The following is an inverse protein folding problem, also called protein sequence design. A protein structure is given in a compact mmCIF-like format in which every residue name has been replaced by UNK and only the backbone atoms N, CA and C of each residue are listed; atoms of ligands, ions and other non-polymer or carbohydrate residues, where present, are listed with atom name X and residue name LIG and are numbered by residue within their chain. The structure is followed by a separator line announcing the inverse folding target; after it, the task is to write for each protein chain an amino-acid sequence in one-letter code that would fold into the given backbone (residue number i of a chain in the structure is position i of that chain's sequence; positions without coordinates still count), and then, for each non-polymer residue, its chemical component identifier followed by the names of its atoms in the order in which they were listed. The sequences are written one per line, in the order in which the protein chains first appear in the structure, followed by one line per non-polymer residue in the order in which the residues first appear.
data_IF_031209536866
#
_entry.id   IF_031209536866
#
_cell.length_a   1.000
_cell.length_b   1.000
_cell.length_c   1.000
_cell.angle_alpha   90.00
_cell.angle_beta   90.00
_cell.angle_gamma   90.00
#
_symmetry.space_group_name_H-M   'P 1'
#
loop_
_entity.id
_entity.type
_entity.pdbx_description
1 polymer ?
#
# COMPACT_ATOMS: atom_id res chain seq x y z
N UNK A 1 17.97 1.31 3.00
CA UNK A 1 17.62 2.62 2.72
C UNK A 1 16.13 2.15 1.40
N UNK A 2 14.94 3.25 1.79
CA UNK A 2 13.88 3.16 1.26
C UNK A 2 14.00 3.44 -0.18
N UNK A 3 13.30 3.39 -1.14
CA UNK A 3 13.42 4.13 -2.90
C UNK A 3 12.39 4.53 -2.68
N UNK A 4 11.99 6.33 -2.89
CA UNK A 4 10.71 7.13 -2.65
C UNK A 4 9.87 6.27 -4.02
N UNK A 5 10.27 6.26 -4.91
CA UNK A 5 9.48 5.71 -6.58
C UNK A 5 8.31 4.60 -5.78
N UNK A 6 9.21 3.82 -4.92
CA UNK A 6 8.23 2.81 -4.09
C UNK A 6 7.16 3.29 -3.15
N UNK A 7 7.11 4.00 -2.94
CA UNK A 7 6.23 5.30 -1.75
C UNK A 7 5.38 6.12 -2.40
N UNK A 8 5.59 6.37 -4.17
CA UNK A 8 5.00 7.58 -4.27
C UNK A 8 3.85 7.06 -5.49
N UNK A 9 2.67 7.22 -5.42
CA UNK A 9 1.60 7.33 -6.32
C UNK A 9 2.22 7.29 -7.58
N UNK A 10 2.00 6.49 -8.93
CA UNK A 10 2.83 6.90 -10.03
C UNK A 10 2.08 8.41 -10.68
N UNK A 11 2.74 9.20 -11.18
CA UNK A 11 2.47 10.14 -11.78
C UNK A 11 1.34 10.09 -12.86
N UNK A 12 -0.05 10.75 -13.07
CA UNK A 12 -0.67 10.59 -13.89
C UNK A 12 0.09 11.52 -14.97
N UNK A 13 -0.05 10.28 -16.18
CA UNK A 13 0.35 10.78 -17.92
C UNK A 13 -0.77 11.71 -18.06
N UNK A 14 -0.99 13.02 -18.66
CA UNK A 14 -1.92 14.11 -18.85
C UNK A 14 -2.88 13.40 -19.85
N UNK A 15 -2.56 12.48 -20.93
CA UNK A 15 -3.32 12.17 -21.83
C UNK A 15 -4.34 10.94 -21.67
N UNK A 16 -4.10 10.44 -19.64
CA UNK A 16 -5.13 8.98 -19.92
C UNK A 16 -6.54 9.59 -19.76
N UNK A 17 -7.22 8.30 -20.34
CA UNK A 17 -8.34 8.11 -20.25
C UNK A 17 -9.03 8.20 -19.17
N UNK A 18 -9.89 8.66 -18.64
CA UNK A 18 -10.93 8.62 -17.54
C UNK A 18 -12.03 7.40 -17.64
N UNK A 19 -11.20 6.58 -16.78
CA UNK A 19 -12.64 5.09 -16.52
C UNK A 19 -13.65 5.18 -15.27
N UNK A 20 -14.49 6.45 -15.48
CA UNK A 20 -15.23 6.57 -15.13
C UNK A 20 -16.66 5.41 -14.36
N UNK A 21 -16.61 4.59 -15.32
CA UNK A 21 -17.97 3.56 -14.91
C UNK A 21 -16.85 2.49 -13.99
N UNK A 22 -15.53 1.96 -13.82
CA UNK A 22 -14.59 1.53 -13.48
C UNK A 22 -14.04 2.65 -12.09
N UNK A 23 -14.02 3.64 -12.08
CA UNK A 23 -13.60 4.28 -10.45
C UNK A 23 -15.58 4.22 -9.96
N UNK A 24 -16.38 4.56 -10.68
CA UNK A 24 -17.78 4.23 -9.77
C UNK A 24 -17.66 2.82 -9.24
N UNK A 25 -17.35 1.48 -10.04
CA UNK A 25 -17.09 0.34 -8.99
C UNK A 25 -16.24 0.48 -8.19
N UNK A 26 -15.08 0.85 -7.79
CA UNK A 26 -13.43 1.15 -7.00
C UNK A 26 -14.26 2.16 -5.98
N UNK A 27 -15.26 3.34 -5.89
CA UNK A 27 -15.68 3.93 -5.19
C UNK A 27 -16.37 3.28 -3.77
N UNK A 28 -16.91 2.18 -4.65
CA UNK A 28 -17.53 1.33 -2.93
C UNK A 28 -16.43 0.32 -2.75
N UNK A 29 -14.93 0.38 -2.97
CA UNK A 29 -14.22 -0.38 -1.89
C UNK A 29 -14.22 0.08 -0.38
N UNK A 30 -14.82 1.42 -0.45
CA UNK A 30 -14.71 2.38 0.82
C UNK A 30 -15.70 1.15 2.03
N UNK A 31 -16.68 0.57 1.21
CA UNK A 31 -17.20 -0.75 1.88
C UNK A 31 -16.93 -2.15 2.45
N UNK A 32 -15.48 -2.09 1.60
CA UNK A 32 -14.62 -3.48 2.00
C UNK A 32 -13.42 -3.44 2.49
N UNK A 33 -13.21 -4.00 3.25
CA UNK A 33 -11.86 -4.34 4.03
C UNK A 33 -10.30 -4.64 2.88
N UNK A 34 -11.04 -4.82 2.08
CA UNK A 34 -10.23 -5.41 0.93
C UNK A 34 -10.79 -5.76 -0.38
N UNK A 35 -10.33 -4.62 -1.21
CA UNK A 35 -10.87 -4.78 -2.36
C UNK A 35 -9.64 -5.54 -4.08
N UNK A 36 -9.71 -6.24 -4.26
CA UNK A 36 -8.75 -6.97 -5.20
C UNK A 36 -9.07 -6.32 -6.58
N UNK A 37 -7.99 -5.57 -7.78
CA UNK A 37 -8.18 -5.17 -8.87
C UNK A 37 -7.28 -6.17 -9.59
N UNK A 38 -7.44 -6.65 -10.36
CA UNK A 38 -7.41 -8.18 -11.24
C UNK A 38 -7.21 -7.72 -13.14
N UNK A 39 -6.20 -7.98 -13.94
CA UNK A 39 -6.24 -7.72 -15.31
C UNK A 39 -5.17 -7.92 -15.76
N UNK A 40 -4.97 -8.21 -16.27
CA UNK A 40 -3.66 -8.90 -17.73
C UNK A 40 -2.66 -7.49 -17.54
N UNK A 41 -1.05 -7.72 -18.12
CA UNK A 41 -0.45 -6.85 -18.01
C UNK A 41 -0.80 -5.89 -18.76
N UNK A 42 -0.82 -4.70 -18.83
CA UNK A 42 -0.83 -3.44 -19.85
C UNK A 42 -2.31 -3.01 -19.83
N UNK A 43 -3.27 -3.67 -19.04
CA UNK A 43 -4.36 -3.51 -19.06
C UNK A 43 -4.88 -1.85 -17.98
N UNK A 44 -4.19 -1.38 -17.77
CA UNK A 44 -3.87 -0.43 -16.56
C UNK A 44 -4.44 0.04 -15.38
N UNK A 45 -4.58 -1.50 -14.78
CA UNK A 45 -4.67 -1.58 -12.99
C UNK A 45 -4.10 0.16 -12.43
N UNK A 46 -2.85 0.20 -12.14
CA UNK A 46 -2.29 0.48 -11.91
C UNK A 46 -2.75 2.68 -12.33
N UNK A 47 -2.75 2.76 -13.29
CA UNK A 47 -3.97 3.85 -13.65
C UNK A 47 -4.78 3.79 -12.97
N UNK A 48 -5.87 2.65 -12.88
CA UNK A 48 -7.30 3.41 -12.63
C UNK A 48 -7.21 3.27 -11.15
N UNK A 49 -6.34 2.48 -10.37
CA UNK A 49 -5.97 2.39 -8.83
C UNK A 49 -5.47 4.02 -8.62
N UNK A 50 -4.27 5.16 -9.10
CA UNK A 50 -3.72 6.05 -8.80
C UNK A 50 -4.50 6.61 -9.34
N UNK A 51 -5.96 6.88 -10.44
CA UNK A 51 -6.93 7.69 -10.78
C UNK A 51 -7.97 7.63 -9.47
N UNK A 52 -8.59 6.33 -8.81
CA UNK A 52 -9.04 6.51 -7.69
C UNK A 52 -7.92 6.89 -6.51
N UNK A 53 -6.96 6.74 -6.36
CA UNK A 53 -6.25 7.16 -4.85
C UNK A 53 -6.40 8.82 -5.45
N UNK A 54 -6.72 9.42 -5.89
CA UNK A 54 -6.60 10.99 -6.31
C UNK A 54 -7.44 11.76 -5.57
N UNK A 55 -6.98 12.51 -5.23
CA UNK A 55 -7.61 13.50 -3.93
C UNK A 55 -7.73 12.82 -2.50
N UNK A 56 -7.05 11.54 -2.43
CA UNK A 56 -7.04 10.83 -1.25
C UNK A 56 -6.18 11.32 -0.07
N UNK A 57 -5.99 12.13 1.08
CA UNK A 57 -4.70 12.25 1.47
C UNK A 57 -4.80 11.20 2.72
N UNK A 58 -5.63 10.89 3.33
CA UNK A 58 -5.31 9.43 4.29
C UNK A 58 -4.93 7.83 3.67
N UNK A 59 -4.17 8.05 2.42
CA UNK A 59 -3.76 6.92 1.55
C UNK A 59 -1.92 6.45 1.08
N UNK A 60 -1.89 5.33 1.63
CA UNK A 60 -0.42 4.96 1.41
C UNK A 60 -0.58 4.16 0.31
N UNK A 61 0.96 3.96 -0.31
CA UNK A 61 1.21 3.49 -1.25
C UNK A 61 2.60 2.46 -1.32
N UNK A 62 2.46 1.99 -1.67
CA UNK A 62 3.76 0.30 -1.61
C UNK A 62 3.45 -0.19 -3.08
N UNK A 63 4.21 0.21 -3.90
CA UNK A 63 4.59 -0.95 -5.07
C UNK A 63 5.94 -1.86 -4.84
N UNK A 64 5.06 -3.54 -4.75
CA UNK A 64 6.14 -4.30 -4.41
C UNK A 64 6.86 -4.44 -5.54
N UNK A 65 8.01 -5.07 -5.31
CA UNK A 65 9.18 -5.88 -6.61
C UNK A 65 9.59 -7.17 -5.93
N UNK A 66 10.36 -8.11 -6.99
CA UNK A 66 11.40 -9.28 -6.67
C UNK A 66 11.90 -9.00 -5.32
N UNK A 67 12.76 -8.03 -4.62
CA UNK A 67 13.22 -7.43 -3.73
C UNK A 67 12.98 -7.76 -2.61
N UNK A 68 11.46 -7.41 -2.71
CA UNK A 68 10.56 -7.27 -1.34
C UNK A 68 10.49 -9.04 -0.48
N UNK A 69 10.89 -9.76 -1.06
CA UNK A 69 10.64 -11.16 -0.65
C UNK A 69 11.60 -11.31 0.73
N UNK A 70 12.02 -10.49 1.22
CA UNK A 70 12.52 -10.30 2.32
C UNK A 70 11.58 -9.54 3.50
N UNK A 71 11.71 -10.42 4.15
CA UNK A 71 10.81 -9.86 5.68
C UNK A 71 10.60 -8.31 6.33
N UNK A 72 11.98 -7.90 6.47
CA UNK A 72 12.43 -6.73 7.23
C UNK A 72 12.19 -5.70 6.41
N UNK A 73 12.05 -5.70 4.44
CA UNK A 73 11.82 -4.68 3.68
C UNK A 73 10.99 -4.71 3.31
N UNK A 74 9.54 -5.74 3.68
CA UNK A 74 8.74 -5.61 3.15
C UNK A 74 7.89 -4.97 4.62
N UNK A 75 8.17 -5.08 5.66
CA UNK A 75 8.23 -4.65 6.42
C UNK A 75 8.41 -3.00 6.41
N UNK A 76 9.52 -2.71 6.33
CA UNK A 76 9.63 -1.54 5.80
C UNK A 76 9.15 -0.61 5.64
N UNK A 77 8.54 -0.95 4.11
CA UNK A 77 7.87 -0.64 3.13
C UNK A 77 6.21 -0.42 3.35
N UNK A 78 5.56 -1.06 4.06
CA UNK A 78 4.60 -1.30 4.52
C UNK A 78 4.09 -0.30 5.63
N UNK A 79 4.98 -0.24 7.16
CA UNK A 79 5.26 0.88 7.71
C UNK A 79 5.55 2.24 7.49
N UNK A 80 6.24 2.40 6.21
CA UNK A 80 6.17 4.14 5.46
C UNK A 80 5.29 4.37 4.53
N UNK A 81 4.62 3.21 4.29
CA UNK A 81 3.10 3.52 3.15
C UNK A 81 2.57 3.49 4.45
N UNK A 82 1.88 3.11 5.34
CA UNK A 82 0.75 3.44 7.00
C UNK A 82 1.45 4.91 6.99
N UNK A 83 3.01 5.09 7.44
CA UNK A 83 3.09 6.87 8.17
C UNK A 83 2.49 8.04 7.21
N UNK A 84 2.67 7.67 5.55
CA UNK A 84 2.34 8.52 4.79
C UNK A 84 0.96 8.69 4.54
N UNK A 85 -0.26 7.73 5.31
CA UNK A 85 -1.36 7.47 4.80
C UNK A 85 -1.93 8.55 6.32
N UNK A 86 -0.83 8.00 7.12
CA UNK A 86 -1.82 8.44 8.85
C UNK A 86 -0.87 9.93 8.63
N UNK A 87 -0.23 10.49 8.30
CA UNK A 87 0.65 11.67 8.49
C UNK A 87 1.49 11.72 9.71
N UNK A 88 2.16 10.29 9.86
CA UNK A 88 3.61 9.93 11.10
C UNK A 88 3.06 9.28 12.50
N UNK A 89 1.58 8.99 12.20
CA UNK A 89 0.62 8.63 13.68
C UNK A 89 1.40 7.26 14.36
N UNK A 90 2.06 6.65 13.58
CA UNK A 90 2.49 5.18 13.61
C UNK A 90 3.81 5.33 13.97
N UNK A 91 4.07 6.20 14.77
CA UNK A 91 5.70 6.41 15.00
C UNK A 91 6.30 5.59 15.86
N UNK A 92 6.01 5.07 16.79
CA UNK A 92 6.48 3.53 17.81
C UNK A 92 6.75 2.43 16.56
N UNK A 93 5.64 2.10 16.14
CA UNK A 93 6.01 1.29 14.53
C UNK A 93 7.03 1.37 13.50
N UNK A 94 7.19 2.50 13.52
CA UNK A 94 8.44 2.95 12.48
C UNK A 94 9.82 3.26 13.49
N UNK A 95 9.43 3.32 14.34
CA UNK A 95 10.52 3.14 15.62
C UNK A 95 11.23 1.41 15.67
N UNK A 96 10.20 0.61 15.47
CA UNK A 96 10.52 -0.64 15.97
C UNK A 96 10.92 -1.02 14.60
N UNK A 97 10.79 -0.89 13.11
CA UNK A 97 11.20 -1.28 11.67
C UNK A 97 12.79 -0.51 11.78
N UNK A 98 13.08 0.62 12.28
CA UNK A 98 14.10 1.68 11.97
C UNK A 98 15.12 0.87 12.55
N UNK A 99 14.79 0.01 14.06
CA UNK A 99 15.66 -0.29 15.21
C UNK A 99 16.21 -1.92 14.65
N UNK A 100 15.13 -1.74 13.92
CA UNK A 100 14.80 -3.83 14.03
C UNK A 100 14.43 -4.82 14.82
N UNK A 101 13.58 -3.73 15.69
CA UNK A 101 13.37 -4.18 17.21
C UNK A 101 11.91 -4.64 16.83
N UNK A 102 11.37 -5.57 16.80
CA UNK A 102 10.26 -6.41 16.50
C UNK A 102 10.72 -8.49 16.28
N UNK A 103 10.13 -9.14 17.27
CA UNK A 103 10.61 -10.79 16.90
C UNK A 103 9.62 -10.88 15.97
N UNK A 104 8.99 -10.70 14.92
CA UNK A 104 8.15 -10.97 14.15
C UNK A 104 7.42 -10.29 13.13
N UNK A 105 7.00 -10.20 12.03
CA UNK A 105 5.61 -9.71 11.97
C UNK A 105 4.25 -9.55 12.07
N UNK A 106 4.17 -10.30 12.95
CA UNK A 106 2.48 -10.75 14.15
C UNK A 106 2.95 -9.67 15.07
N UNK A 107 4.56 -9.91 15.70
CA UNK A 107 4.58 -8.75 16.54
C UNK A 107 4.58 -7.14 16.39
N UNK A 108 4.81 -7.49 14.96
CA UNK A 108 4.66 -5.38 14.80
C UNK A 108 3.36 -4.69 14.19
N UNK A 109 2.74 -5.70 13.51
CA UNK A 109 1.29 -5.99 13.19
C UNK A 109 0.51 -5.52 14.76
N UNK A 110 0.87 -6.50 15.45
CA UNK A 110 0.33 -6.15 16.70
C UNK A 110 0.42 -4.87 17.51
N UNK A 111 1.35 -4.18 17.37
CA UNK A 111 2.02 -2.69 17.96
C UNK A 111 1.20 -1.69 16.54
N UNK A 112 1.23 -2.08 15.40
CA UNK A 112 0.71 -1.45 14.25
C UNK A 112 -0.89 -0.45 14.36
N UNK A 113 -1.12 -2.23 14.74
CA UNK A 113 -2.97 -1.76 15.20
C UNK A 113 -3.25 -1.80 16.79
N UNK A 114 -2.38 -1.20 17.59
CA UNK A 114 -2.11 -0.26 18.73
C UNK A 114 -3.06 0.77 18.64
N UNK A 115 -1.59 1.29 17.92
CA UNK A 115 -1.51 2.81 17.12
C UNK A 115 -2.73 3.47 16.33
N UNK A 116 -3.42 2.46 15.64
CA UNK A 116 -4.59 2.52 14.78
C UNK A 116 -5.94 2.47 15.54
N UNK A 117 -5.89 2.03 16.08
CA UNK A 117 -6.98 1.89 16.83
C UNK A 117 -7.67 3.40 17.19
N UNK A 118 -6.72 4.44 17.62
CA UNK A 118 -6.61 5.45 18.14
C UNK A 118 -7.22 6.39 17.04
N UNK A 119 -7.26 6.13 15.28
CA UNK A 119 -7.07 6.64 14.30
C UNK A 119 -8.38 6.07 13.82
N UNK A 120 -9.29 7.69 13.91
CA UNK A 120 -10.42 7.88 13.72
C UNK A 120 -11.31 8.29 12.07
N UNK A 121 -10.31 8.01 11.60
CA UNK A 121 -10.22 8.08 9.87
C UNK A 121 -10.61 7.18 8.97
N UNK A 122 -11.22 6.66 7.91
CA UNK A 122 -10.29 5.91 7.12
C UNK A 122 -9.29 5.73 6.41
N UNK A 123 -8.23 4.96 6.69
CA UNK A 123 -6.97 4.78 5.86
C UNK A 123 -7.41 3.54 4.96
N UNK A 124 -6.41 4.14 3.58
CA UNK A 124 -6.31 3.03 2.77
C UNK A 124 -4.59 2.94 2.61
N UNK A 125 -4.36 1.86 2.09
CA UNK A 125 -3.33 1.56 1.70
C UNK A 125 -3.26 0.63 0.79
N UNK A 126 -2.46 1.23 -0.74
CA UNK A 126 -2.69 0.43 -2.00
C UNK A 126 -1.10 -0.20 -2.16
N UNK A 127 -1.63 -1.42 -2.53
CA UNK A 127 -0.39 -2.53 -2.55
C UNK A 127 -0.03 -2.75 -3.72
N UNK A 128 0.80 -2.35 -5.32
CA UNK A 128 0.64 -2.58 -6.30
C UNK A 128 1.62 -3.41 -6.80
N UNK A 129 1.49 -4.19 -7.64
CA UNK A 129 2.11 -5.20 -8.28
C UNK A 129 2.36 -6.20 -7.38
N UNK A 130 1.49 -6.40 -6.87
CA UNK A 130 1.34 -7.91 -5.73
C UNK A 130 1.49 -9.48 -6.54
N UNK A 131 1.29 -9.24 -7.78
CA UNK A 131 1.53 -10.35 -8.34
C UNK A 131 3.05 -10.62 -8.38
N UNK A 132 4.12 -9.99 -8.47
CA UNK A 132 5.38 -10.56 -7.99
C UNK A 132 6.17 -11.26 -7.01
N UNK A 133 5.33 -11.09 -6.07
CA UNK A 133 5.86 -11.94 -4.74
C UNK A 133 4.99 -13.62 -4.76
N UNK A 134 4.14 -13.83 -6.28
CA UNK A 134 3.33 -14.99 -6.08
C UNK A 134 4.20 -16.17 -6.78
N UNK A 135 5.76 -15.87 -7.08
CA UNK A 135 6.25 -16.75 -7.38
C UNK A 135 7.28 -18.13 -6.54
N UNK A 136 6.88 -18.03 -5.26
CA UNK A 136 7.34 -18.86 -4.32
C UNK A 136 6.00 -20.32 -4.40
N UNK A 137 6.05 -21.28 -5.21
CA UNK A 137 4.97 -21.97 -5.07
C UNK A 137 4.58 -23.02 -5.72
N UNK A 138 5.45 -23.32 -6.93
CA UNK A 138 5.73 -24.36 -7.72
C UNK A 138 7.22 -24.78 -7.91
N UNK A 139 7.09 -25.88 -7.16
CA UNK A 139 8.32 -26.58 -7.79
C UNK A 139 8.19 -28.14 -6.70
#
# INVERSE_FOLDING_TARGET
MLIPSKLSRPVRLEHTVVRERLLAKLSGANNYRLALVTSPAGYGKTTLVSQWAAGKNDLGWFSLDEGDNQQERFASYLIAAVQQATGGHCAASEAMVQKRQYASLPSLFAQLFIELADWQRPLFLVIDDYHLNQQSGDS
#
